data_IF_472309065403
#
_entry.id   IF_472309065403
#
_cell.length_a   1.000
_cell.length_b   1.000
_cell.length_c   1.000
_cell.angle_alpha   90.00
_cell.angle_beta   90.00
_cell.angle_gamma   90.00
#
_symmetry.space_group_name_H-M   'P 1'
#
loop_
_entity.id
_entity.type
_entity.pdbx_description
1 polymer ?
#
# COMPACT_ATOMS: atom_id res chain seq x y z
N UNK A 1 -19.80 12.20 20.65
CA UNK A 1 -19.70 13.39 20.41
C UNK A 1 -18.28 14.17 20.74
N UNK A 2 -17.86 14.09 20.21
CA UNK A 2 -16.13 14.40 20.83
C UNK A 2 -16.33 15.88 19.52
N UNK A 3 -15.89 17.16 20.32
CA UNK A 3 -15.95 18.72 19.28
C UNK A 3 -14.90 18.55 18.36
N UNK A 4 -15.31 18.25 17.22
CA UNK A 4 -14.21 18.91 16.10
C UNK A 4 -15.03 20.15 16.19
N UNK A 5 -14.32 21.63 16.54
CA UNK A 5 -14.04 22.47 16.79
C UNK A 5 -14.81 22.99 15.10
N UNK A 6 -15.68 23.56 14.76
CA UNK A 6 -16.54 23.93 13.62
C UNK A 6 -15.21 25.17 12.82
N UNK A 7 -13.94 24.66 11.76
CA UNK A 7 -13.10 25.26 11.23
C UNK A 7 -13.98 26.87 10.69
N UNK A 8 -13.50 27.73 11.33
CA UNK A 8 -14.08 28.98 10.60
C UNK A 8 -13.78 29.44 9.25
N UNK A 9 -14.28 29.72 7.85
CA UNK A 9 -14.03 30.34 6.61
C UNK A 9 -13.08 31.35 7.01
N UNK A 10 -12.35 31.57 6.90
CA UNK A 10 -11.01 32.69 7.27
C UNK A 10 -11.23 33.79 5.95
N UNK A 11 -10.79 34.45 6.09
CA UNK A 11 -10.90 35.50 5.11
C UNK A 11 -9.53 36.20 5.36
N UNK A 12 -8.75 35.60 4.33
CA UNK A 12 -7.03 36.03 3.69
C UNK A 12 -7.17 36.23 2.45
N UNK A 13 -6.42 36.87 1.45
CA UNK A 13 -6.86 37.81 0.64
C UNK A 13 -5.65 37.28 -0.43
N UNK A 14 -5.56 36.01 -0.41
CA UNK A 14 -4.63 35.06 -1.09
C UNK A 14 -4.93 33.59 -0.90
N UNK A 15 -5.03 32.69 -2.05
CA UNK A 15 -5.61 31.47 -1.86
C UNK A 15 -4.61 30.41 -1.69
N UNK A 16 -4.52 29.50 -0.37
CA UNK A 16 -3.87 28.92 0.10
C UNK A 16 -3.09 27.80 -1.28
N UNK A 17 -2.04 27.88 -1.71
CA UNK A 17 -1.51 26.89 -2.64
C UNK A 17 -0.94 25.57 -2.25
N UNK A 18 -0.84 24.66 -3.20
CA UNK A 18 -0.15 23.40 -3.11
C UNK A 18 1.10 23.58 -2.20
N UNK A 19 1.98 24.12 -2.55
CA UNK A 19 3.25 24.95 -1.94
C UNK A 19 3.02 24.88 -0.41
N UNK A 20 2.35 26.08 -0.21
CA UNK A 20 1.66 26.28 1.56
C UNK A 20 1.55 24.48 2.04
N UNK A 21 0.67 23.91 1.39
CA UNK A 21 -0.12 22.65 1.89
C UNK A 21 1.25 21.34 2.13
N UNK A 22 2.07 21.14 1.00
CA UNK A 22 3.46 21.20 0.82
C UNK A 22 4.41 21.21 2.66
N UNK A 23 4.51 22.24 2.51
CA UNK A 23 5.37 23.06 3.51
C UNK A 23 4.32 22.82 4.82
N UNK A 24 3.33 22.37 5.37
CA UNK A 24 3.05 21.58 6.67
C UNK A 24 3.33 20.46 6.83
N UNK A 25 3.71 19.80 5.69
CA UNK A 25 4.15 18.31 5.90
C UNK A 25 5.50 18.52 6.19
N UNK A 26 6.23 19.22 5.55
CA UNK A 26 7.62 19.59 6.01
C UNK A 26 7.90 19.79 7.00
N UNK A 27 7.37 20.72 8.21
CA UNK A 27 7.15 21.60 8.98
C UNK A 27 6.33 20.17 10.26
N UNK A 28 5.58 19.56 10.00
CA UNK A 28 5.32 18.46 10.68
C UNK A 28 6.43 17.36 10.83
N UNK A 29 6.78 16.92 9.88
CA UNK A 29 7.77 15.82 9.39
C UNK A 29 8.98 16.20 10.64
N UNK A 30 9.80 17.65 10.35
CA UNK A 30 11.14 17.67 11.27
C UNK A 30 10.91 18.09 12.50
N UNK A 31 9.57 18.50 12.82
CA UNK A 31 8.86 19.00 14.11
C UNK A 31 8.75 17.75 15.38
N UNK A 32 7.84 16.60 14.54
CA UNK A 32 7.63 15.23 14.67
C UNK A 32 9.27 14.27 15.22
N UNK A 33 10.11 14.64 14.17
CA UNK A 33 11.29 13.89 14.21
C UNK A 33 12.09 14.37 15.20
N UNK A 34 12.36 15.80 15.28
CA UNK A 34 12.95 16.61 16.07
C UNK A 34 12.44 16.17 17.45
N UNK A 35 11.10 16.42 18.10
CA UNK A 35 10.53 15.85 19.24
C UNK A 35 10.98 14.23 20.04
N UNK A 36 10.66 13.56 19.13
CA UNK A 36 11.44 12.51 19.11
C UNK A 36 12.54 12.10 19.57
N UNK A 37 13.31 12.82 18.92
CA UNK A 37 15.20 12.79 18.59
C UNK A 37 15.32 11.70 17.84
N UNK A 38 14.38 11.08 17.11
CA UNK A 38 14.46 10.02 16.57
C UNK A 38 13.54 9.79 14.74
N UNK A 39 13.95 9.57 13.92
CA UNK A 39 12.91 9.12 13.09
C UNK A 39 13.93 9.73 11.54
N UNK A 40 13.21 10.29 10.20
CA UNK A 40 13.44 10.16 9.00
C UNK A 40 12.94 11.47 8.59
N UNK A 41 13.53 12.86 8.90
CA UNK A 41 12.96 14.06 7.69
C UNK A 41 13.16 13.96 7.04
N UNK A 42 14.18 12.95 5.96
CA UNK A 42 15.16 14.13 4.98
C UNK A 42 13.38 13.05 3.37
N UNK A 43 12.79 12.21 3.84
CA UNK A 43 12.10 11.64 2.48
C UNK A 43 10.55 12.17 2.72
N UNK A 44 10.13 12.97 3.82
CA UNK A 44 8.69 13.02 4.08
C UNK A 44 9.15 14.76 3.22
N UNK A 45 10.44 14.97 3.84
CA UNK A 45 10.52 16.75 3.26
C UNK A 45 10.27 16.05 1.23
N UNK A 46 11.37 15.65 1.29
CA UNK A 46 11.40 15.38 -0.45
C UNK A 46 10.25 14.85 -1.14
N UNK A 47 9.23 14.14 -0.76
CA UNK A 47 8.57 13.82 -1.46
C UNK A 47 6.89 14.53 -0.93
N UNK A 48 7.27 15.63 -0.29
CA UNK A 48 5.91 16.83 0.54
C UNK A 48 5.33 17.23 -1.14
N UNK A 49 5.95 17.43 -2.34
CA UNK A 49 4.96 18.19 -3.10
C UNK A 49 4.44 16.90 -3.63
N UNK A 50 5.24 15.55 -3.84
CA UNK A 50 4.55 14.66 -5.36
C UNK A 50 3.21 13.97 -4.43
N UNK A 51 3.37 14.12 -2.90
CA UNK A 51 2.36 13.36 -1.96
C UNK A 51 1.38 14.60 -2.03
N UNK A 52 1.32 15.63 -2.00
CA UNK A 52 0.42 17.05 -1.95
C UNK A 52 -0.36 17.05 -3.38
N UNK A 53 0.14 17.18 -4.72
CA UNK A 53 -0.47 16.74 -5.70
C UNK A 53 -0.91 15.53 -5.63
N UNK A 54 -0.89 14.30 -5.34
CA UNK A 54 -1.91 12.65 -5.24
C UNK A 54 -3.00 13.06 -4.53
N UNK A 55 -2.41 13.46 -3.49
CA UNK A 55 -3.79 13.82 -2.49
C UNK A 55 -4.77 15.09 -3.01
N UNK A 56 -4.20 15.63 -3.37
CA UNK A 56 -5.14 16.75 -3.03
C UNK A 56 -5.66 17.08 -4.67
N UNK A 57 -5.49 16.33 -6.04
CA UNK A 57 -6.28 16.43 -6.99
C UNK A 57 -6.90 14.78 -7.37
N UNK A 58 -6.07 13.94 -7.27
CA UNK A 58 -6.52 12.70 -7.39
C UNK A 58 -6.67 11.52 -6.69
N UNK A 59 -6.57 10.89 -5.64
CA UNK A 59 -6.35 10.42 -4.22
C UNK A 59 -8.18 10.22 -4.05
N UNK A 60 -9.38 9.08 -4.26
CA UNK A 60 -10.26 9.12 -3.48
C UNK A 60 -10.21 8.39 -2.34
N UNK A 61 -10.12 9.49 -0.85
CA UNK A 61 -10.32 8.31 0.34
C UNK A 61 -11.20 9.08 1.00
N UNK A 62 -11.65 8.62 2.24
CA UNK A 62 -13.02 9.58 3.48
C UNK A 62 -12.14 9.14 4.90
N UNK A 63 -11.40 9.40 5.43
CA UNK A 63 -10.99 9.72 6.44
C UNK A 63 -12.09 9.16 7.39
N UNK A 64 -13.15 9.39 7.66
CA UNK A 64 -14.50 9.24 8.26
C UNK A 64 -14.92 7.47 8.57
N UNK A 65 -14.41 7.15 7.29
CA UNK A 65 -14.94 5.69 6.72
C UNK A 65 -13.58 5.40 6.01
N UNK A 66 -12.65 5.16 6.62
CA UNK A 66 -11.08 4.30 6.16
C UNK A 66 -11.59 2.95 5.95
N UNK A 67 -12.55 2.23 6.29
CA UNK A 67 -12.78 0.85 5.47
C UNK A 67 -13.63 1.10 4.28
N UNK A 68 -13.70 2.33 3.59
CA UNK A 68 -14.89 2.14 2.61
C UNK A 68 -13.90 1.42 1.75
N UNK A 69 -14.63 0.15 0.96
CA UNK A 69 -14.09 -0.56 0.31
C UNK A 69 -13.64 -0.24 -1.26
N UNK A 70 -14.27 0.97 -1.70
CA UNK A 70 -13.95 1.46 -3.19
C UNK A 70 -12.70 2.94 -2.92
N UNK A 71 -12.48 3.24 -2.27
CA UNK A 71 -11.46 4.27 -1.83
C UNK A 71 -9.67 3.62 -2.57
N UNK A 72 -9.39 4.67 -2.90
CA UNK A 72 -8.01 4.44 -3.66
C UNK A 72 -6.82 4.03 -2.39
N UNK A 73 -5.92 2.76 -2.87
CA UNK A 73 -5.21 2.73 -1.56
C UNK A 73 -3.90 2.90 -1.49
N UNK A 74 -3.17 3.35 -0.71
CA UNK A 74 -1.79 4.52 -0.38
C UNK A 74 -1.01 3.71 0.53
N UNK A 75 0.21 3.67 -0.47
CA UNK A 75 1.17 2.11 0.26
C UNK A 75 2.37 3.47 -0.03
N UNK A 76 3.18 2.87 1.64
CA UNK A 76 4.37 3.90 1.51
C UNK A 76 5.38 2.25 2.41
N UNK A 77 5.93 2.45 0.46
CA UNK A 77 6.65 1.40 0.57
C UNK A 77 7.70 1.40 1.08
N UNK A 78 8.51 2.86 0.85
CA UNK A 78 9.42 3.55 1.81
C UNK A 78 9.16 3.56 3.49
N UNK A 79 8.50 2.76 4.11
CA UNK A 79 8.33 3.68 5.33
C UNK A 79 8.99 3.26 6.63
N UNK A 80 10.06 4.27 6.10
CA UNK A 80 11.13 4.72 7.42
C UNK A 80 10.40 6.54 7.14
N UNK A 81 9.83 6.73 6.06
CA UNK A 81 9.39 7.94 6.46
C UNK A 81 8.08 8.27 6.28
N UNK A 82 7.63 7.47 7.54
CA UNK A 82 6.49 7.26 8.33
C UNK A 82 5.82 8.67 8.73
N UNK A 83 6.56 9.56 8.92
CA UNK A 83 5.97 10.57 8.99
C UNK A 83 5.14 11.63 7.89
N UNK A 84 5.49 11.14 6.33
CA UNK A 84 4.69 12.01 5.53
C UNK A 84 3.58 11.28 5.76
N UNK A 85 3.36 10.14 5.83
CA UNK A 85 1.80 9.36 6.28
C UNK A 85 1.22 9.62 7.47
N UNK A 86 1.79 10.37 8.61
CA UNK A 86 1.23 10.66 9.64
C UNK A 86 0.49 12.07 9.75
N UNK A 87 1.43 12.72 9.00
CA UNK A 87 1.24 14.18 8.54
C UNK A 87 -0.11 13.95 7.68
N UNK A 88 0.02 13.51 6.92
CA UNK A 88 -1.03 13.15 5.83
C UNK A 88 -2.28 13.11 6.48
N UNK A 89 -2.27 11.92 7.47
CA UNK A 89 -3.66 11.41 8.38
C UNK A 89 -4.45 12.39 9.35
N UNK A 90 -2.99 13.68 9.47
CA UNK A 90 -3.64 14.16 10.31
C UNK A 90 -4.34 15.89 9.81
N UNK A 91 -3.35 16.18 8.16
CA UNK A 91 -4.50 16.83 7.76
C UNK A 91 -5.37 16.91 6.96
N UNK A 92 -5.30 15.65 6.82
CA UNK A 92 -7.28 14.55 6.44
C UNK A 92 -7.75 14.32 7.29
N UNK A 93 -7.71 14.11 8.22
CA UNK A 93 -8.89 14.63 9.73
C UNK A 93 -9.22 13.47 10.21
N UNK A 94 -8.38 11.95 10.28
CA UNK A 94 -8.59 10.92 10.45
C UNK A 94 -8.59 11.12 12.24
N UNK A 95 -9.62 10.38 12.69
CA UNK A 95 -10.41 10.56 14.06
C UNK A 95 -8.96 10.28 15.28
N UNK A 96 -8.04 9.41 14.81
CA UNK A 96 -7.11 9.01 15.59
C UNK A 96 -5.73 9.50 15.38
N UNK A 97 -5.66 10.52 14.56
CA UNK A 97 -4.75 10.84 14.32
C UNK A 97 -4.21 12.21 14.47
N UNK A 98 -4.61 12.84 15.65
CA UNK A 98 -4.88 13.99 16.31
C UNK A 98 -3.21 14.88 16.30
N UNK A 99 -3.20 16.19 16.38
CA UNK A 99 -2.16 16.82 16.60
C UNK A 99 -0.92 16.00 17.57
N UNK A 100 -1.59 15.76 18.84
CA UNK A 100 -1.10 15.25 20.02
C UNK A 100 -0.30 13.72 19.20
N UNK A 101 -0.65 13.09 18.54
CA UNK A 101 0.07 11.36 18.02
C UNK A 101 1.34 12.10 17.09
N UNK A 102 0.77 12.85 16.48
CA UNK A 102 2.86 13.28 15.65
C UNK A 102 3.35 13.92 16.94
N UNK A 103 2.77 14.84 17.78
CA UNK A 103 3.84 14.56 19.08
C UNK A 103 4.45 13.95 19.72
N UNK A 104 3.73 12.71 19.98
CA UNK A 104 4.48 11.69 20.50
C UNK A 104 4.46 10.55 19.60
N UNK A 105 4.97 10.88 18.08
CA UNK A 105 5.91 10.05 17.69
C UNK A 105 7.36 9.36 18.03
N UNK A 106 6.85 7.60 17.90
CA UNK A 106 8.06 6.96 18.17
C UNK A 106 7.76 6.52 19.79
N UNK A 107 7.12 7.16 20.28
CA UNK A 107 6.58 7.24 21.91
C UNK A 107 6.29 5.28 21.90
N UNK A 108 6.60 4.69 23.76
CA UNK A 108 5.55 3.65 23.61
C UNK A 108 3.84 3.80 23.55
N UNK A 109 2.87 3.11 23.09
CA UNK A 109 1.88 3.26 22.82
C UNK A 109 1.12 4.35 22.01
N UNK A 110 2.01 5.32 21.59
CA UNK A 110 1.87 6.17 20.27
C UNK A 110 0.73 5.45 19.26
N UNK A 111 0.13 6.02 18.52
CA UNK A 111 -0.62 4.86 17.11
C UNK A 111 0.92 5.34 15.99
N UNK A 112 1.75 6.29 16.35
CA UNK A 112 2.73 7.32 15.41
C UNK A 112 4.00 6.52 15.57
N UNK A 113 3.86 4.72 15.21
CA UNK A 113 4.92 4.02 14.99
C UNK A 113 6.25 4.69 14.84
N UNK A 114 7.34 4.28 14.69
CA UNK A 114 8.21 4.34 13.64
C UNK A 114 8.29 3.98 12.31
N UNK A 115 7.59 2.74 12.12
CA UNK A 115 7.16 2.83 10.46
C UNK A 115 5.80 2.73 10.61
N UNK A 116 5.16 2.51 9.63
CA UNK A 116 3.80 2.41 9.36
C UNK A 116 3.40 0.83 9.71
N UNK A 117 1.82 1.05 10.88
CA UNK A 117 1.94 -0.51 11.20
C UNK A 117 0.28 -0.74 11.25
N UNK A 118 -0.32 -1.60 10.30
CA UNK A 118 -1.66 -2.06 10.15
C UNK A 118 -2.37 -2.44 11.39
N UNK A 119 -3.58 -1.77 11.57
CA UNK A 119 -4.20 -2.03 12.63
C UNK A 119 -3.57 -1.15 13.76
N UNK A 120 -2.97 -0.47 13.63
CA UNK A 120 -2.31 0.22 14.99
C UNK A 120 -2.77 2.08 14.50
N UNK A 121 -3.07 2.36 13.36
CA UNK A 121 -3.49 3.31 12.67
C UNK A 121 -4.81 3.61 11.56
N UNK A 122 -5.66 4.04 11.52
CA UNK A 122 -6.22 4.31 10.54
C UNK A 122 -5.47 4.62 8.95
N UNK A 123 -6.38 4.16 7.95
CA UNK A 123 -6.23 4.92 6.83
C UNK A 123 -3.90 3.94 6.41
N UNK A 124 -3.58 3.35 7.63
CA UNK A 124 -2.39 2.60 7.12
C UNK A 124 -2.59 1.22 6.56
N UNK A 125 -2.62 1.34 5.05
CA UNK A 125 -3.60 -0.18 4.23
C UNK A 125 -2.42 -1.53 4.28
N UNK A 126 -1.36 -1.39 5.19
CA UNK A 126 -0.17 -2.16 5.23
C UNK A 126 1.09 -1.79 6.18
N UNK A 127 1.54 -3.02 7.34
CA UNK A 127 2.80 -2.60 7.66
C UNK A 127 4.08 -2.36 6.81
N UNK A 128 4.28 -1.52 6.74
CA UNK A 128 6.28 -1.19 5.90
C UNK A 128 6.97 -1.07 6.48
N UNK A 129 7.91 -0.82 5.90
CA UNK A 129 9.71 -0.68 7.08
C UNK A 129 10.71 -1.79 6.54
N UNK A 130 10.47 -3.07 6.26
CA UNK A 130 11.21 -3.92 5.61
C UNK A 130 11.21 -3.68 4.05
N UNK A 131 12.28 -3.02 3.38
CA UNK A 131 12.32 -2.39 2.39
C UNK A 131 12.00 -3.57 1.32
N UNK A 132 10.79 -3.08 0.08
CA UNK A 132 10.65 -4.08 -0.79
C UNK A 132 9.57 -4.54 -0.70
N UNK A 133 8.83 -4.81 0.38
CA UNK A 133 7.24 -5.65 1.01
C UNK A 133 6.41 -4.39 0.43
N UNK A 134 6.56 -3.44 1.13
CA UNK A 134 5.38 -2.37 0.53
C UNK A 134 4.70 -2.32 -1.21
N UNK A 135 5.98 -2.29 -1.93
CA UNK A 135 5.61 -2.36 -3.31
C UNK A 135 5.29 -4.06 -3.93
N UNK A 136 5.58 -4.86 -3.03
CA UNK A 136 4.97 -6.30 -3.54
C UNK A 136 3.92 -6.63 -2.65
N UNK A 137 3.56 -5.95 -1.42
CA UNK A 137 2.04 -5.77 -1.33
C UNK A 137 1.13 -5.19 -2.22
N UNK A 138 1.72 -4.15 -3.05
CA UNK A 138 0.68 -3.51 -3.08
C UNK A 138 0.42 -4.00 -4.79
N UNK A 139 1.21 -4.79 -5.40
CA UNK A 139 1.06 -5.76 -6.04
C UNK A 139 -0.69 -6.69 -5.90
N UNK A 140 -0.48 -7.28 -4.98
CA UNK A 140 -1.40 -8.23 -4.28
C UNK A 140 -2.95 -7.24 -4.26
N UNK A 141 -2.98 -5.94 -3.94
CA UNK A 141 -3.81 -5.29 -3.71
C UNK A 141 -4.54 -4.61 -5.06
N UNK A 142 -3.55 -4.38 -6.47
CA UNK A 142 -3.80 -4.21 -7.49
C UNK A 142 -4.77 -5.15 -8.24
N UNK A 143 -4.57 -6.77 -7.65
CA UNK A 143 -4.83 -7.69 -8.04
C UNK A 143 -6.32 -8.39 -7.64
N UNK A 144 -6.02 -7.83 -6.40
CA UNK A 144 -7.38 -8.06 -5.88
C UNK A 144 -8.53 -7.39 -6.18
N UNK A 145 -8.27 -5.87 -6.44
CA UNK A 145 -8.98 -4.82 -7.00
C UNK A 145 -9.36 -5.51 -9.08
N UNK A 146 -8.70 -5.94 -9.38
CA UNK A 146 -8.95 -6.47 -10.84
C UNK A 146 -10.16 -7.38 -10.60
N UNK A 147 -9.64 -8.41 -9.54
CA UNK A 147 -10.44 -9.86 -9.43
C UNK A 147 -11.85 -9.49 -8.91
N UNK A 148 -12.03 -8.90 -8.26
CA UNK A 148 -13.50 -8.07 -7.53
C UNK A 148 -14.28 -6.99 -8.18
N UNK A 149 -13.66 -6.21 -9.25
CA UNK A 149 -14.16 -6.04 -10.59
C UNK A 149 -14.73 -6.79 -11.98
N UNK A 150 -14.06 -7.79 -11.92
CA UNK A 150 -14.87 -9.00 -13.19
C UNK A 150 -15.77 -9.64 -12.42
N UNK A 151 -15.61 -9.69 -11.12
CA UNK A 151 -16.68 -10.26 -10.80
C UNK A 151 -18.09 -9.53 -10.09
N UNK A 152 -18.28 -8.47 -9.30
CA UNK A 152 -18.97 -7.72 -9.13
C UNK A 152 -19.43 -6.30 -9.96
N UNK A 153 -18.34 -5.91 -10.75
CA UNK A 153 -18.57 -5.02 -11.94
C UNK A 153 -17.82 -3.60 -11.47
N UNK A 154 -17.46 -2.91 -12.27
CA UNK A 154 -16.57 -1.63 -12.10
C UNK A 154 -17.63 -0.57 -11.53
N UNK A 155 -18.83 -0.51 -11.48
CA UNK A 155 -19.50 0.30 -10.58
C UNK A 155 -19.64 0.01 -9.43
N UNK A 156 -18.93 -0.81 -8.86
CA UNK A 156 -18.92 -1.36 -7.19
C UNK A 156 -17.25 -1.36 -6.94
N UNK A 157 -16.08 -1.52 -8.05
CA UNK A 157 -14.94 -1.67 -7.80
C UNK A 157 -14.61 -0.93 -9.04
N UNK A 158 -13.66 0.05 -8.38
CA UNK A 158 -12.77 1.01 -9.42
C UNK A 158 -11.73 2.26 -9.06
N UNK A 159 -11.18 1.54 -8.11
CA UNK A 159 -9.87 2.26 -7.68
C UNK A 159 -8.51 2.28 -8.02
N UNK A 160 -7.86 2.98 -7.99
CA UNK A 160 -6.35 2.89 -8.08
C UNK A 160 -5.60 2.41 -6.59
N UNK A 161 -4.29 1.80 -6.46
CA UNK A 161 -3.77 1.30 -6.13
C UNK A 161 -2.12 2.18 -6.36
N UNK A 162 -1.82 3.39 -5.29
CA UNK A 162 -0.47 4.36 -5.09
C UNK A 162 0.44 3.86 -4.40
N UNK A 163 1.55 3.73 -4.75
CA UNK A 163 2.73 3.27 -3.65
C UNK A 163 3.88 4.52 -3.85
N UNK A 164 4.24 4.78 -2.67
CA UNK A 164 5.64 5.65 -2.91
C UNK A 164 6.67 4.70 -2.50
N UNK A 165 7.56 4.25 -3.15
CA UNK A 165 9.01 3.75 -3.30
C UNK A 165 10.30 4.70 -3.33
N UNK A 166 11.24 4.11 -2.52
CA UNK A 166 12.96 4.74 -2.71
C UNK A 166 13.68 3.81 -3.11
N UNK A 167 14.96 4.18 -3.32
CA UNK A 167 16.46 3.38 -3.77
C UNK A 167 16.45 1.95 -2.97
N UNK A 168 16.09 2.30 -1.58
CA UNK A 168 16.20 1.19 -0.67
C UNK A 168 15.00 -0.19 -1.08
N UNK A 169 13.92 0.63 -1.58
CA UNK A 169 12.78 -0.81 -2.34
C UNK A 169 13.02 -1.21 -3.96
N UNK A 170 13.32 -0.30 -4.50
CA UNK A 170 14.07 -0.76 -5.69
C UNK A 170 15.16 -1.54 -5.91
N UNK A 171 15.99 -1.87 -5.00
CA UNK A 171 17.41 -2.65 -4.09
C UNK A 171 17.03 -3.67 -4.19
N UNK A 172 15.95 -4.03 -3.83
CA UNK A 172 15.75 -4.98 -2.84
C UNK A 172 15.15 -6.36 -4.31
N UNK A 173 15.62 -7.61 -3.86
CA UNK A 173 15.11 -8.84 -4.99
C UNK A 173 13.86 -8.87 -5.02
N UNK A 174 12.78 -9.04 -4.18
CA UNK A 174 11.03 -8.97 -4.07
C UNK A 174 10.98 -7.92 -5.01
N UNK A 175 11.72 -6.76 -5.12
CA UNK A 175 10.74 -5.84 -5.26
C UNK A 175 10.99 -5.95 -7.22
N UNK A 176 11.88 -6.60 -8.04
CA UNK A 176 12.09 -7.26 -9.04
C UNK A 176 11.03 -8.52 -9.13
N UNK A 177 10.97 -9.04 -7.98
CA UNK A 177 9.58 -10.21 -8.60
C UNK A 177 8.20 -9.51 -8.97
N UNK A 178 7.71 -8.54 -8.23
CA UNK A 178 6.75 -8.10 -7.77
C UNK A 178 6.41 -6.91 -9.41
N UNK A 179 7.79 -6.40 -9.90
CA UNK A 179 7.28 -5.99 -11.14
C UNK A 179 7.35 -6.62 -12.21
N UNK A 180 8.11 -7.64 -11.99
CA UNK A 180 7.74 -8.44 -13.61
C UNK A 180 6.52 -9.16 -13.17
N UNK A 181 5.60 -9.66 -11.86
CA UNK A 181 4.10 -10.30 -11.84
C UNK A 181 3.59 -9.24 -12.55
N UNK A 182 3.79 -7.74 -11.65
CA UNK A 182 2.38 -7.03 -11.79
C UNK A 182 2.42 -6.06 -13.48
N UNK A 183 4.15 -6.88 -14.01
CA UNK A 183 3.89 -6.08 -15.52
C UNK A 183 3.07 -7.43 -16.67
N UNK A 184 3.44 -8.75 -16.49
CA UNK A 184 2.90 -9.41 -16.67
C UNK A 184 1.36 -9.85 -16.53
N UNK A 185 0.91 -9.08 -15.42
CA UNK A 185 -0.36 -9.86 -14.96
C UNK A 185 -1.42 -7.96 -15.60
N UNK A 186 -0.36 -7.07 -16.38
CA UNK A 186 -0.83 -5.64 -16.56
C UNK A 186 -1.45 -5.11 -15.91
N UNK A 187 -1.25 -4.95 -14.55
CA UNK A 187 -2.30 -4.53 -13.54
C UNK A 187 -2.22 -2.64 -13.33
N UNK A 188 -2.72 -2.33 -14.36
CA UNK A 188 -3.23 -1.06 -14.64
C UNK A 188 -3.92 0.29 -13.66
N UNK A 189 -3.98 -0.83 -12.59
CA UNK A 189 -4.66 0.48 -11.57
C UNK A 189 -3.36 0.48 -10.47
N UNK A 190 -2.18 -0.36 -10.57
CA UNK A 190 -1.17 0.02 -9.67
C UNK A 190 -0.38 1.12 -10.61
N UNK A 191 -0.08 2.39 -9.75
CA UNK A 191 0.64 3.67 -10.05
C UNK A 191 1.94 3.47 -8.71
N UNK A 192 2.73 3.56 -9.62
CA UNK A 192 4.45 3.69 -8.49
C UNK A 192 5.06 4.83 -8.38
N UNK A 193 5.46 5.81 -7.30
CA UNK A 193 5.79 7.02 -7.47
C UNK A 193 7.11 6.54 -6.93
N UNK A 194 8.89 6.55 -7.31
CA UNK A 194 9.79 6.19 -7.25
C UNK A 194 10.46 7.82 -6.67
N UNK A 195 10.44 7.47 -5.55
CA UNK A 195 11.80 8.82 -5.02
C UNK A 195 13.35 8.57 -5.47
N UNK A 196 13.45 8.98 -6.67
CA UNK A 196 14.24 9.02 -7.37
C UNK A 196 15.53 10.30 -6.68
N UNK A 197 16.04 9.89 -5.37
CA UNK A 197 16.71 11.31 -4.51
C UNK A 197 17.94 11.40 -4.72
N UNK A 198 18.64 9.95 -5.46
CA UNK A 198 19.91 9.60 -5.30
C UNK A 198 20.66 9.12 -4.02
N UNK A 199 20.09 9.05 -3.09
CA UNK A 199 20.67 8.95 -1.32
C UNK A 199 19.92 7.48 -1.33
N UNK A 200 21.42 6.68 -0.35
CA UNK A 200 20.64 6.20 0.39
C UNK A 200 21.09 6.53 2.02
N UNK A 201 21.11 5.01 2.36
CA UNK A 201 21.87 5.50 4.18
C UNK A 201 23.84 6.10 3.97
N UNK A 202 23.79 4.92 3.67
CA UNK A 202 25.31 5.37 3.08
C UNK A 202 26.17 6.41 2.45
N UNK A 203 25.18 7.28 1.81
CA UNK A 203 25.32 8.06 1.01
C UNK A 203 24.57 7.76 -0.56
N UNK A 204 25.84 8.69 -1.63
CA UNK A 204 24.87 8.38 -3.04
C UNK A 204 24.82 7.53 -3.47
N UNK A 205 23.52 6.72 -3.87
CA UNK A 205 23.13 5.86 -4.25
C UNK A 205 24.49 4.97 -5.59
N UNK A 206 25.29 6.07 -6.26
CA UNK A 206 25.91 5.15 -7.21
C UNK A 206 27.69 4.45 -6.58
N UNK A 207 27.20 4.00 -4.98
CA UNK A 207 28.43 3.79 -4.29
C UNK A 207 28.29 2.31 -4.67
N UNK A 208 26.82 1.64 -4.66
CA UNK A 208 26.36 0.44 -4.41
C UNK A 208 25.34 -0.17 -5.66
N UNK A 209 24.75 0.93 -6.72
CA UNK A 209 24.09 0.51 -7.64
C UNK A 209 24.40 1.27 -8.70
N UNK A 210 24.64 0.54 -10.30
CA UNK A 210 24.30 1.24 -11.40
C UNK A 210 23.27 0.79 -12.28
N UNK A 211 22.07 0.34 -11.71
CA UNK A 211 21.17 -0.30 -12.20
C UNK A 211 19.90 0.84 -12.85
N UNK A 212 20.00 0.96 -14.19
CA UNK A 212 18.76 2.08 -14.71
C UNK A 212 17.15 1.33 -14.57
N UNK A 213 16.61 1.94 -13.16
CA UNK A 213 14.98 1.17 -12.90
C UNK A 213 14.06 2.03 -13.81
N UNK A 214 14.71 2.91 -14.53
CA UNK A 214 13.48 2.89 -15.91
C UNK A 214 13.37 2.27 -16.68
N UNK A 215 14.48 1.27 -17.46
CA UNK A 215 14.88 0.52 -18.48
C UNK A 215 14.18 -0.49 -17.79
N UNK A 216 14.44 -1.33 -16.54
CA UNK A 216 14.56 -2.29 -16.13
C UNK A 216 12.33 -2.66 -15.44
N UNK A 217 11.79 -1.56 -15.58
CA UNK A 217 10.24 -1.51 -15.18
C UNK A 217 10.28 -1.35 -17.03
N UNK A 218 10.42 -0.89 -17.70
CA UNK A 218 9.89 -0.88 -19.02
C UNK A 218 10.03 -2.45 -20.17
N UNK A 219 11.50 -3.35 -19.54
CA UNK A 219 11.25 -4.34 -20.06
C UNK A 219 10.82 -5.68 -19.32
N UNK A 220 10.04 -5.37 -17.99
CA UNK A 220 9.29 -5.57 -17.24
C UNK A 220 7.36 -5.35 -17.53
N UNK A 221 7.31 -4.77 -18.83
CA UNK A 221 5.80 -4.08 -19.66
C UNK A 221 5.33 -3.12 -18.55
N UNK A 222 5.92 -2.63 -17.45
CA UNK A 222 5.49 -1.04 -17.61
C UNK A 222 5.44 -0.16 -18.15
N UNK A 223 4.77 1.54 -17.79
CA UNK A 223 4.36 2.30 -18.13
C UNK A 223 5.43 3.40 -17.20
N UNK A 224 6.07 4.14 -18.15
CA UNK A 224 7.17 4.47 -17.46
C UNK A 224 7.64 6.27 -17.39
N UNK A 225 7.65 7.16 -16.17
CA UNK A 225 7.51 8.42 -17.06
C UNK A 225 8.48 8.80 -15.90
N UNK A 226 9.45 10.08 -16.43
CA UNK A 226 10.14 10.92 -15.33
C UNK A 226 10.28 12.09 -15.20
N UNK A 227 9.75 12.53 -14.26
CA UNK A 227 9.57 14.02 -13.68
C UNK A 227 10.59 14.88 -12.62
N UNK A 228 10.55 16.10 -12.90
CA UNK A 228 10.91 16.78 -11.61
C UNK A 228 9.87 17.14 -10.61
N UNK A 229 9.94 16.31 -9.14
CA UNK A 229 9.51 15.98 -8.68
C UNK A 229 8.81 17.14 -7.51
N UNK A 230 9.30 18.08 -7.79
CA UNK A 230 9.05 19.73 -7.02
C UNK A 230 8.64 20.34 -7.81
N UNK A 231 8.05 20.13 -9.45
CA UNK A 231 6.85 20.53 -10.14
C UNK A 231 5.59 19.85 -10.13
N UNK A 232 4.84 20.36 -9.46
CA UNK A 232 3.51 19.78 -9.16
C UNK A 232 2.67 19.58 -9.94
N UNK A 233 2.81 20.59 -11.56
CA UNK A 233 2.32 20.21 -12.76
C UNK A 233 2.94 19.53 -13.34
N UNK A 234 3.80 19.04 -13.54
CA UNK A 234 4.72 18.05 -14.04
C UNK A 234 4.42 16.57 -13.30
N UNK A 235 4.23 16.90 -12.40
CA UNK A 235 3.73 15.78 -11.39
C UNK A 235 2.22 15.35 -12.18
N UNK A 236 1.43 16.17 -11.79
CA UNK A 236 0.33 16.01 -12.61
C UNK A 236 -0.64 15.50 -13.26
N UNK A 237 0.44 16.08 -14.39
CA UNK A 237 0.35 15.75 -15.63
C UNK A 237 0.84 14.27 -16.10
N UNK A 238 1.59 13.63 -15.39
CA UNK A 238 2.02 11.99 -14.86
C UNK A 238 1.17 11.41 -14.40
N UNK A 239 0.86 11.81 -13.37
CA UNK A 239 -0.28 11.07 -12.56
C UNK A 239 -1.82 10.63 -13.41
N UNK A 240 -1.79 11.59 -14.22
CA UNK A 240 -3.12 11.64 -15.41
C UNK A 240 -2.86 10.82 -16.73
N UNK A 241 -1.54 10.66 -17.27
CA UNK A 241 -1.01 9.95 -17.77
C UNK A 241 -1.06 8.25 -17.54
N UNK A 242 -0.84 8.28 -16.57
CA UNK A 242 -0.59 6.88 -15.40
C UNK A 242 -2.12 6.14 -15.11
N UNK A 243 -2.69 7.13 -14.97
CA UNK A 243 -4.27 6.77 -15.30
C UNK A 243 -5.25 5.90 -15.92
N UNK A 244 -4.30 6.64 -17.37
CA UNK A 244 -4.94 6.34 -18.57
C UNK A 244 -4.28 5.07 -19.40
N UNK A 245 -3.14 4.52 -18.86
CA UNK A 245 -2.42 3.45 -18.90
C UNK A 245 -3.33 2.17 -18.90
N UNK A 246 -2.75 1.00 -20.06
CA UNK A 246 -3.49 -0.35 -19.85
C UNK A 246 -2.62 -0.87 -19.17
N UNK A 247 -1.52 -0.45 -18.53
CA UNK A 247 -0.46 -1.30 -17.89
C UNK A 247 0.33 -0.49 -16.50
N UNK A 248 0.46 -1.33 -15.90
CA UNK A 248 1.08 -0.72 -14.19
C UNK A 248 2.25 0.51 -14.70
N UNK A 249 2.50 1.62 -13.82
CA UNK A 249 2.83 2.70 -13.95
C UNK A 249 4.19 2.99 -12.80
N UNK A 250 5.40 3.35 -13.38
CA UNK A 250 6.34 3.97 -12.83
C UNK A 250 6.10 5.59 -13.38
N UNK A 251 6.35 6.34 -12.33
CA UNK A 251 6.45 7.90 -12.06
C UNK A 251 8.24 7.70 -10.96
N UNK A 252 9.24 7.42 -12.07
CA UNK A 252 10.40 8.36 -11.45
C UNK A 252 10.22 9.57 -11.21
N UNK A 253 10.43 10.16 -9.73
CA UNK A 253 10.20 11.70 -9.14
C UNK A 253 11.90 11.81 -9.10
N UNK A 254 12.43 12.60 -10.00
CA UNK A 254 13.59 13.32 -9.46
C UNK A 254 13.35 14.56 -8.44
N UNK A 255 13.40 14.15 -6.90
CA UNK A 255 13.60 15.19 -5.61
C UNK A 255 14.42 15.37 -5.07
N UNK A 256 15.02 15.71 -4.18
CA UNK A 256 15.99 16.42 -3.46
C UNK A 256 15.58 15.97 -1.30
N UNK A 257 16.58 14.98 -1.62
CA UNK A 257 16.36 14.28 0.08
C UNK A 257 16.41 15.83 0.76
N UNK A 258 15.35 15.69 2.21
CA UNK A 258 15.74 17.20 2.71
C UNK A 258 15.07 18.44 2.14
N UNK A 259 14.39 18.42 0.62
CA UNK A 259 14.40 19.47 0.85
C UNK A 259 13.87 20.64 0.98
N UNK A 260 14.12 21.72 1.64
CA UNK A 260 14.01 23.00 2.01
C UNK A 260 15.19 23.26 3.43
N UNK A 261 15.63 22.03 3.82
CA UNK A 261 16.99 22.43 4.86
C UNK A 261 17.87 22.70 3.80
N UNK A 262 18.57 24.69 3.95
CA UNK A 262 19.82 24.69 3.18
C UNK A 262 20.68 23.99 3.29
N UNK A 263 20.86 23.57 4.51
CA UNK A 263 22.92 22.93 4.68
C UNK A 263 22.46 21.48 4.56
N UNK A 264 21.23 20.67 4.70
CA UNK A 264 21.84 19.61 4.96
C UNK A 264 21.31 18.56 4.20
N UNK A 265 19.65 18.99 2.81
CA UNK A 265 19.42 18.87 1.78
C UNK A 265 20.13 18.51 0.68
N UNK A 266 20.09 17.41 0.09
CA UNK A 266 20.97 16.72 -0.82
C UNK A 266 21.57 15.64 -0.11
N UNK A 267 21.90 15.50 1.12
CA UNK A 267 22.55 14.69 1.70
C UNK A 267 22.03 13.72 2.27
N UNK A 268 22.89 12.31 2.96
CA UNK A 268 22.77 11.50 3.31
C UNK A 268 22.25 11.65 5.14
N UNK A 269 22.76 12.82 5.27
CA UNK A 269 22.55 12.93 6.70
C UNK A 269 21.43 13.78 7.09
N UNK A 270 20.39 13.83 6.15
CA UNK A 270 18.76 13.91 6.13
C UNK A 270 18.16 13.14 6.32
N UNK A 271 19.11 11.80 6.15
CA UNK A 271 17.65 10.34 5.74
C UNK A 271 17.38 10.14 7.41
N UNK A 272 18.43 9.65 8.47
CA UNK A 272 17.86 9.19 9.67
C UNK A 272 18.13 9.60 10.97
N UNK A 273 18.47 11.35 10.91
CA UNK A 273 18.52 11.74 12.29
C UNK A 273 17.53 13.14 11.90
N UNK A 274 17.85 13.46 13.46
CA UNK A 274 16.69 15.24 13.76
C UNK A 274 18.15 15.81 13.18
N UNK A 275 17.12 16.91 12.31
CA UNK A 275 18.32 18.22 11.61
C UNK A 275 18.73 19.07 12.91
N UNK A 276 18.40 18.82 14.02
CA UNK A 276 18.37 20.32 14.61
C UNK A 276 18.28 21.25 14.90
N UNK A 277 18.02 22.00 15.89
CA UNK A 277 17.61 23.32 15.95
C UNK A 277 17.57 24.21 14.96
N UNK A 278 19.13 24.62 14.92
CA UNK A 278 19.71 25.33 14.18
C UNK A 278 19.19 25.17 12.26
N UNK A 279 19.45 23.82 11.91
CA UNK A 279 18.78 23.44 10.52
C UNK A 279 17.46 23.57 10.61
N UNK A 280 16.44 23.06 11.68
CA UNK A 280 15.19 23.67 11.70
C UNK A 280 14.72 24.98 11.62
N UNK A 281 15.62 25.83 12.30
CA UNK A 281 14.95 27.51 11.66
C UNK A 281 15.56 27.80 10.73
N UNK A 282 16.61 27.79 10.02
CA UNK A 282 17.59 27.74 8.45
C UNK A 282 16.26 27.32 7.48
N UNK A 283 15.09 25.98 7.51
CA UNK A 283 14.21 25.10 7.10
C UNK A 283 13.00 26.54 6.66
N UNK A 284 12.75 26.47 8.38
CA UNK A 284 11.26 27.30 7.98
C UNK A 284 11.61 28.79 7.31
N UNK A 285 13.09 29.34 7.65
CA UNK A 285 13.35 30.58 7.09
C UNK A 285 13.26 30.46 5.64
N UNK A 286 13.83 29.31 4.74
CA UNK A 286 14.26 29.09 3.41
C UNK A 286 12.73 28.48 2.89
N UNK A 287 11.81 27.62 3.22
CA UNK A 287 10.16 27.28 2.38
C UNK A 287 9.20 28.87 3.28
N UNK A 288 9.74 29.51 3.58
CA UNK A 288 9.04 30.50 4.22
C UNK A 288 7.84 30.61 5.42
N UNK A 289 8.14 29.58 6.29
CA UNK A 289 7.14 29.17 7.36
C UNK A 289 7.57 29.85 8.74
N UNK A 290 7.20 30.61 8.80
CA UNK A 290 6.66 31.38 9.70
C UNK A 290 6.07 30.59 11.19
N UNK A 291 5.53 29.56 11.56
CA UNK A 291 4.38 29.21 12.00
C UNK A 291 5.47 27.85 13.13
N UNK A 292 5.06 27.96 14.51
CA UNK A 292 5.63 27.59 15.62
C UNK A 292 5.60 25.55 15.23
N UNK A 293 6.46 25.08 16.47
CA UNK A 293 6.54 23.27 15.99
C UNK A 293 4.66 22.55 16.44
N UNK A 294 4.61 22.28 15.67
CA UNK A 294 3.08 21.58 15.18
C UNK A 294 1.71 22.32 15.08
N UNK A 295 2.13 24.24 14.84
CA UNK A 295 0.98 24.89 14.70
C UNK A 295 0.99 24.82 13.26
N UNK A 296 -0.48 24.28 12.52
CA UNK A 296 -0.48 24.44 11.15
C UNK A 296 -1.66 25.25 11.30
N UNK A 297 -1.56 26.30 10.01
CA UNK A 297 -2.81 27.53 9.86
C UNK A 297 -4.20 27.14 9.53
N UNK A 298 -5.29 27.63 10.32
CA UNK A 298 -6.80 26.90 9.94
C UNK A 298 -6.96 27.09 8.32
N UNK A 299 -6.27 28.21 7.53
CA UNK A 299 -6.66 27.60 6.35
C UNK A 299 -5.74 27.19 5.59
N UNK A 300 -4.72 26.39 5.62
CA UNK A 300 -3.85 24.69 4.91
C UNK A 300 -4.73 24.16 5.69
N UNK A 301 -5.41 23.48 6.79
CA UNK A 301 -5.81 22.82 7.47
C UNK A 301 -7.28 22.69 6.73
N UNK A 302 -7.74 23.61 6.30
CA UNK A 302 -8.58 23.78 5.69
C UNK A 302 -8.83 23.17 4.30
N UNK A 303 -7.90 23.28 3.48
CA UNK A 303 -7.51 23.76 2.42
C UNK A 303 -7.33 21.71 2.14
N UNK A 304 -6.45 21.19 3.34
CA UNK A 304 -6.54 19.12 3.44
C UNK A 304 -7.75 18.71 3.64
N UNK A 305 -8.52 19.65 4.22
CA UNK A 305 -10.17 19.02 4.84
C UNK A 305 -10.91 18.89 3.61
N UNK A 306 -10.64 19.89 2.92
CA UNK A 306 -11.80 19.73 1.66
C UNK A 306 -11.27 18.51 0.73
N UNK A 307 -10.54 17.54 0.68
CA UNK A 307 -9.95 16.72 0.22
C UNK A 307 -10.56 15.22 0.70
N UNK A 308 -11.08 15.74 2.13
CA UNK A 308 -11.72 14.70 2.81
C UNK A 308 -13.38 14.84 2.13
N UNK A 309 -13.57 15.98 2.18
CA UNK A 309 -15.28 16.34 2.18
C UNK A 309 -15.38 16.12 0.90
N UNK A 310 -14.25 16.08 -0.33
CA UNK A 310 -14.39 15.55 -1.78
C UNK A 310 -14.92 14.13 -1.74
N UNK A 311 -13.65 13.01 -0.50
CA UNK A 311 -13.69 11.79 -0.69
C UNK A 311 -15.51 11.74 0.09
N UNK A 312 -15.62 11.91 0.45
CA UNK A 312 -17.06 11.72 1.83
C UNK A 312 -17.90 11.49 0.81
N UNK A 313 -18.23 13.00 -0.40
CA UNK A 313 -18.84 12.79 -1.25
C UNK A 313 -19.01 12.08 -2.29
N UNK A 314 -17.86 11.17 -2.75
CA UNK A 314 -17.79 10.32 -3.76
C UNK A 314 -17.84 8.99 -2.77
N UNK A 315 -17.46 8.52 -1.86
CA UNK A 315 -18.23 7.51 -0.79
C UNK A 315 -19.78 7.72 -1.01
N UNK A 316 -20.40 8.46 -0.28
CA UNK A 316 -22.08 8.20 -0.33
C UNK A 316 -22.66 8.28 -2.01
N UNK A 317 -21.97 8.21 -3.03
CA UNK A 317 -21.88 8.23 -4.20
C UNK A 317 -22.28 7.11 -4.20
N UNK A 318 -21.15 6.46 -3.94
CA UNK A 318 -20.84 5.22 -4.17
C UNK A 318 -21.71 4.22 -3.57
N UNK A 319 -21.99 4.25 -1.56
CA UNK A 319 -22.89 3.53 -0.94
C UNK A 319 -24.40 3.78 -1.60
N UNK A 320 -24.96 4.72 -2.53
CA UNK A 320 -26.01 4.54 -3.45
C UNK A 320 -25.91 3.56 -4.36
N UNK A 321 -24.91 3.50 -5.19
CA UNK A 321 -24.77 2.34 -5.87
C UNK A 321 -24.63 1.13 -5.62
N UNK A 322 -24.03 0.84 -3.83
CA UNK A 322 -24.36 -0.11 -3.51
C UNK A 322 -25.30 -0.94 -3.45
N UNK A 323 -25.90 0.38 -2.65
CA UNK A 323 -27.78 -0.17 -1.82
C UNK A 323 -28.39 -0.17 -3.59
N UNK A 324 -28.21 -0.19 -4.11
CA UNK A 324 -29.16 0.31 -5.63
C UNK A 324 -28.80 -1.09 -6.73
N UNK A 325 -27.70 -1.69 -6.24
CA UNK A 325 -26.76 -3.16 -6.87
C UNK A 325 -27.39 -4.22 -6.84
N UNK A 326 -27.89 -5.21 -7.96
CA UNK A 326 -28.17 -6.41 -7.52
C UNK A 326 -27.27 -8.00 -7.21
N UNK A 327 -25.86 -7.01 -7.05
CA UNK A 327 -24.67 -8.01 -6.26
C UNK A 327 -24.24 -7.75 -5.00
N UNK A 328 -25.31 -6.71 -4.57
CA UNK A 328 -25.12 -5.92 -3.21
C UNK A 328 -24.42 -7.01 -2.07
N UNK A 329 -25.29 -7.83 -1.94
CA UNK A 329 -25.22 -9.30 -0.86
C UNK A 329 -23.99 -10.15 -0.79
N UNK A 330 -23.94 -10.26 -2.40
CA UNK A 330 -22.94 -10.62 -2.66
C UNK A 330 -21.25 -10.30 -2.63
N UNK A 331 -21.28 -8.96 -2.72
CA UNK A 331 -20.24 -8.15 -2.92
C UNK A 331 -19.87 -7.85 -0.96
N UNK A 332 -20.60 -7.78 -0.05
CA UNK A 332 -20.78 -7.34 0.94
C UNK A 332 -20.18 -8.05 1.78
N UNK A 333 -20.90 -9.59 1.73
CA UNK A 333 -20.26 -10.81 1.48
C UNK A 333 -18.92 -11.38 1.34
N UNK A 334 -18.69 -10.90 0.29
CA UNK A 334 -16.78 -10.97 -0.38
C UNK A 334 -15.82 -10.22 0.48
N UNK A 335 -16.77 -9.25 0.07
CA UNK A 335 -15.63 -8.11 1.09
C UNK A 335 -14.92 -8.37 2.80
N UNK A 336 -16.40 -8.74 3.14
CA UNK A 336 -16.06 -9.08 4.64
C UNK A 336 -15.55 -10.56 4.77
N UNK A 337 -15.21 -11.21 3.58
CA UNK A 337 -14.34 -12.43 3.26
C UNK A 337 -14.49 -13.31 4.76
N UNK A 338 -16.24 -13.96 4.96
CA UNK A 338 -16.34 -14.47 5.53
C UNK A 338 -16.84 -15.63 5.09
N UNK A 339 -15.82 -17.25 5.04
CA UNK A 339 -16.77 -18.37 4.41
C UNK A 339 -17.97 -18.90 5.27
N UNK A 340 -18.66 -19.09 4.20
CA UNK A 340 -20.47 -19.69 4.95
C UNK A 340 -20.50 -21.02 5.17
N UNK A 341 -20.98 -21.04 6.09
CA UNK A 341 -21.21 -22.45 7.17
C UNK A 341 -21.22 -24.15 5.56
N UNK A 342 -21.40 -24.09 4.69
CA UNK A 342 -21.67 -24.63 3.92
C UNK A 342 -20.02 -25.05 3.59
N UNK A 343 -18.90 -24.52 3.61
CA UNK A 343 -17.93 -24.84 3.72
C UNK A 343 -17.50 -25.30 4.68
N UNK A 344 -17.56 -25.71 6.08
CA UNK A 344 -17.73 -25.66 7.58
C UNK A 344 -18.18 -27.46 7.64
N UNK A 345 -19.22 -27.21 6.94
CA UNK A 345 -20.06 -28.60 6.50
C UNK A 345 -19.96 -29.60 5.82
N UNK A 346 -19.33 -29.19 4.27
CA UNK A 346 -18.36 -30.04 3.31
C UNK A 346 -17.11 -30.79 4.44
N UNK A 347 -16.63 -29.95 5.29
CA UNK A 347 -15.48 -30.25 5.58
C UNK A 347 -15.69 -31.04 6.55
N UNK A 348 -16.12 -31.32 7.13
CA UNK A 348 -17.11 -32.36 8.44
C UNK A 348 -17.57 -33.22 7.30
N UNK A 349 -18.34 -33.59 6.53
CA UNK A 349 -18.91 -34.82 5.98
C UNK A 349 -17.53 -34.93 5.06
N UNK A 350 -16.52 -34.50 4.98
CA UNK A 350 -15.36 -34.88 4.17
C UNK A 350 -14.68 -35.99 5.00
N UNK A 351 -14.00 -35.02 6.36
CA UNK A 351 -13.55 -35.84 7.68
C UNK A 351 -14.14 -37.09 7.56
N UNK A 352 -15.39 -37.29 8.31
CA UNK A 352 -16.22 -38.32 8.34
C UNK A 352 -15.82 -39.04 7.53
N UNK A 353 -16.28 -39.09 6.28
CA UNK A 353 -16.24 -40.32 5.26
C UNK A 353 -14.69 -40.88 5.01
N UNK A 354 -13.20 -39.63 4.91
CA UNK A 354 -12.37 -40.30 5.32
C UNK A 354 -11.32 -41.05 6.36
N UNK A 355 -12.01 -40.67 7.41
CA UNK A 355 -12.02 -41.71 8.87
C UNK A 355 -12.33 -43.02 8.65
N UNK A 356 -13.95 -42.84 7.96
CA UNK A 356 -13.97 -44.18 8.04
C UNK A 356 -13.66 -45.16 6.94
N UNK A 357 -13.41 -44.54 5.96
CA UNK A 357 -12.25 -45.26 4.93
C UNK A 357 -10.84 -45.20 5.21
N UNK A 358 -10.43 -45.19 6.27
CA UNK A 358 -8.82 -44.69 6.38
C UNK A 358 -8.13 -45.12 5.35
N UNK A 359 -8.83 -43.67 4.64
CA UNK A 359 -7.88 -43.22 4.11
C UNK A 359 -6.30 -42.88 4.22
N UNK A 360 -4.95 -43.78 3.32
CA UNK A 360 -3.72 -43.41 2.46
C UNK A 360 -3.03 -43.07 1.40
N UNK A 361 -2.95 -41.78 1.95
CA UNK A 361 -2.43 -40.93 0.56
C UNK A 361 -1.27 -39.79 1.58
N UNK A 362 -0.28 -39.31 0.47
CA UNK A 362 0.36 -38.31 1.17
C UNK A 362 -0.41 -37.02 1.77
N UNK A 363 -0.09 -36.66 2.86
CA UNK A 363 -0.02 -34.86 3.38
C UNK A 363 -0.39 -34.42 2.13
N UNK A 364 0.29 -33.95 1.31
CA UNK A 364 -0.38 -32.47 0.13
C UNK A 364 -1.16 -33.47 -1.26
N UNK A 365 -2.03 -34.58 -0.81
CA UNK A 365 -3.02 -34.96 -1.64
C UNK A 365 -4.00 -34.96 -0.91
N UNK A 366 -3.66 -35.33 0.84
CA UNK A 366 -4.79 -34.63 1.92
C UNK A 366 -4.95 -33.24 1.31
N UNK A 367 -4.28 -32.68 0.98
CA UNK A 367 -4.48 -31.17 1.14
C UNK A 367 -5.38 -30.85 -0.51
N UNK A 368 -5.19 -31.19 -1.16
CA UNK A 368 -5.56 -31.25 -2.70
C UNK A 368 -7.25 -32.11 -2.12
N UNK A 369 -6.85 -32.79 -1.68
CA UNK A 369 -8.57 -33.26 -1.60
C UNK A 369 -8.92 -32.01 -0.59
N UNK A 370 -8.93 -32.05 0.89
CA UNK A 370 -9.34 -30.51 1.17
C UNK A 370 -9.89 -29.31 0.56
N UNK A 371 -8.70 -28.91 -0.57
CA UNK A 371 -9.05 -27.50 -1.55
C UNK A 371 -10.29 -27.84 -1.90
N UNK A 372 -10.08 -29.42 -3.08
CA UNK A 372 -11.65 -29.51 -3.65
C UNK A 372 -12.60 -29.65 -2.87
N UNK A 373 -13.09 -29.68 -1.41
CA UNK A 373 -14.20 -29.73 -1.04
C UNK A 373 -14.28 -28.04 -0.61
N UNK A 374 -13.51 -27.19 0.05
CA UNK A 374 -13.48 -26.11 0.31
C UNK A 374 -13.73 -25.06 -1.15
N UNK A 375 -12.82 -25.15 -2.31
CA UNK A 375 -13.60 -24.69 -3.64
C UNK A 375 -14.21 -24.71 -4.04
N UNK A 376 -14.68 -25.92 -3.98
CA UNK A 376 -16.34 -26.44 -4.68
C UNK A 376 -17.31 -25.73 -3.64
N UNK A 377 -17.37 -25.27 -2.53
CA UNK A 377 -18.14 -25.29 -1.56
C UNK A 377 -18.13 -23.03 -1.49
N UNK A 378 -17.05 -22.76 -1.91
CA UNK A 378 -16.49 -21.03 -1.68
C UNK A 378 -16.17 -20.79 -3.17
N UNK A 379 -16.62 -19.58 -3.24
CA UNK A 379 -15.59 -18.57 -4.36
C UNK A 379 -15.00 -18.04 -4.19
N UNK A 380 -14.66 -17.41 -2.65
CA UNK A 380 -13.71 -16.67 -1.67
C UNK A 380 -12.23 -16.88 -2.24
N UNK A 381 -12.05 -18.13 -1.96
CA UNK A 381 -10.62 -18.66 -2.19
C UNK A 381 -9.95 -18.69 -3.46
N UNK A 382 -8.72 -18.13 -3.31
CA UNK A 382 -7.78 -17.65 -4.63
C UNK A 382 -6.47 -18.35 -4.11
N UNK A 383 -5.90 -19.64 -4.81
CA UNK A 383 -5.28 -20.06 -4.73
C UNK A 383 -3.79 -19.82 -6.06
N UNK A 384 -2.60 -20.21 -5.75
CA UNK A 384 -1.85 -19.89 -6.55
C UNK A 384 -0.82 -21.42 -5.99
N UNK A 385 0.96 -21.10 -6.67
CA UNK A 385 1.61 -21.91 -6.55
C UNK A 385 2.72 -20.66 -7.17
N UNK A 386 3.97 -21.15 -6.52
CA UNK A 386 5.29 -20.46 -6.90
C UNK A 386 6.15 -21.48 -8.03
N UNK A 387 5.37 -21.25 -8.94
CA UNK A 387 5.65 -22.61 -10.22
C UNK A 387 5.34 -24.24 -9.52
N UNK A 388 5.24 -24.47 -8.78
CA UNK A 388 5.30 -25.87 -8.27
C UNK A 388 3.74 -26.75 -8.10
N UNK A 389 2.56 -25.89 -9.33
CA UNK A 389 1.44 -26.41 -8.94
C UNK A 389 0.95 -27.71 -8.88
N UNK A 390 1.42 -28.64 -9.71
CA UNK A 390 1.63 -30.30 -10.18
C UNK A 390 2.46 -30.84 -8.61
N UNK A 391 3.35 -29.99 -7.91
CA UNK A 391 4.16 -31.15 -6.95
C UNK A 391 3.43 -31.00 -5.91
N UNK A 392 3.31 -29.49 -5.91
CA UNK A 392 1.89 -28.79 -4.13
C UNK A 392 0.91 -29.25 -4.02
N UNK A 393 0.09 -29.66 -5.01
CA UNK A 393 -1.41 -30.08 -5.65
C UNK A 393 -1.93 -28.81 -4.87
N UNK A 394 -2.46 -27.93 -5.00
CA UNK A 394 -2.83 -26.41 -4.91
C UNK A 394 -3.81 -25.99 -6.03
N UNK A 395 -4.04 -26.52 -7.19
CA UNK A 395 -4.86 -25.88 -7.44
C UNK A 395 -6.01 -27.25 -8.11
N UNK A 396 -7.41 -26.79 -7.63
CA UNK A 396 -8.54 -27.61 -7.84
C UNK A 396 -8.99 -27.86 -9.00
N UNK A 397 -10.30 -29.21 -9.07
CA UNK A 397 -11.32 -28.76 -10.34
C UNK A 397 -12.26 -27.92 -10.57
N UNK A 398 -12.26 -26.57 -11.85
CA UNK A 398 -12.77 -25.65 -11.81
C UNK A 398 -12.65 -24.49 -11.31
N UNK A 399 -11.04 -24.14 -11.10
CA UNK A 399 -9.88 -23.49 -10.77
C UNK A 399 -10.05 -22.79 -11.73
N UNK A 400 -10.33 -21.59 -12.71
CA UNK A 400 -9.63 -20.73 -14.32
C UNK A 400 -8.60 -20.22 -13.28
N UNK A 401 -7.91 -20.23 -14.14
CA UNK A 401 -6.10 -19.51 -14.27
C UNK A 401 -6.59 -17.87 -14.13
N UNK A 402 -5.89 -17.00 -13.79
CA UNK A 402 -5.77 -15.58 -13.38
C UNK A 402 -4.66 -15.21 -14.56
N UNK A 403 -5.31 -14.33 -16.10
CA UNK A 403 -4.51 -14.37 -16.82
C UNK A 403 -4.69 -12.39 -17.15
N UNK A 404 -3.42 -11.78 -18.13
CA UNK A 404 -3.58 -10.38 -18.10
C UNK A 404 -5.04 -10.59 -19.04
N UNK A 405 -5.95 -9.55 -19.05
CA UNK A 405 -6.89 -8.83 -19.52
C UNK A 405 -8.20 -10.00 -18.76
N UNK A 406 -7.71 -10.79 -18.01
CA UNK A 406 -8.76 -12.18 -17.62
C UNK A 406 -8.74 -12.10 -16.12
N UNK A 407 -9.00 -11.73 -15.27
CA UNK A 407 -9.17 -11.62 -13.54
C UNK A 407 -10.19 -12.40 -13.03
N UNK A 408 -11.21 -12.76 -13.99
CA UNK A 408 -12.45 -13.85 -13.19
C UNK A 408 -12.17 -14.98 -12.86
N UNK A 409 -11.12 -15.36 -12.96
CA UNK A 409 -10.25 -16.66 -12.67
C UNK A 409 -10.31 -16.48 -11.02
N UNK A 410 -9.40 -18.00 -10.41
CA UNK A 410 -9.32 -17.57 -8.90
C UNK A 410 -7.70 -18.68 -8.66
N UNK A 411 -7.24 -18.72 -9.53
CA UNK A 411 -5.52 -19.34 -9.43
C UNK A 411 -4.40 -18.66 -10.48
N UNK A 412 -3.70 -18.48 -9.13
CA UNK A 412 -2.96 -17.50 -9.77
C UNK A 412 -1.42 -18.55 -9.86
N UNK A 413 -0.62 -18.07 -11.25
CA UNK A 413 0.74 -18.47 -11.64
C UNK A 413 1.46 -17.23 -10.58
N UNK A 414 2.22 -17.41 -9.95
CA UNK A 414 3.05 -16.57 -9.30
C UNK A 414 4.55 -16.86 -9.84
N UNK A 415 5.03 -17.56 -10.59
CA UNK A 415 6.18 -18.24 -11.26
C UNK A 415 6.92 -18.29 -9.86
N UNK A 416 8.52 -18.18 -9.93
CA UNK A 416 9.85 -18.83 -9.01
C UNK A 416 9.95 -17.29 -8.43
N UNK A 417 9.09 -17.25 -7.56
CA UNK A 417 9.05 -16.10 -6.94
C UNK A 417 8.28 -16.03 -5.22
N UNK A 418 9.15 -17.18 -4.51
CA UNK A 418 8.30 -17.20 -3.23
C UNK A 418 8.30 -16.10 -2.62
N UNK A 419 8.83 -15.11 -2.22
CA UNK A 419 8.90 -13.86 -1.58
C UNK A 419 7.77 -12.68 -2.20
N UNK A 420 7.92 -12.34 -3.41
CA UNK A 420 6.84 -11.61 -3.91
C UNK A 420 5.57 -12.70 -3.99
N UNK A 421 5.36 -13.64 -3.89
CA UNK A 421 3.96 -14.79 -3.36
C UNK A 421 3.61 -14.31 -2.49
N UNK A 422 4.51 -14.40 -1.36
CA UNK A 422 3.98 -14.42 -0.06
C UNK A 422 3.45 -12.62 0.29
N UNK A 423 4.41 -11.83 0.15
CA UNK A 423 3.72 -10.79 -0.11
C UNK A 423 2.25 -9.93 -1.08
N UNK A 424 2.54 -10.53 -2.22
CA UNK A 424 1.47 -9.85 -3.01
C UNK A 424 0.06 -10.99 -2.02
N UNK A 425 0.59 -12.28 -1.82
CA UNK A 425 -1.12 -12.97 -0.75
C UNK A 425 -1.36 -12.17 0.47
N UNK A 426 -0.51 -11.17 0.95
CA UNK A 426 -0.64 -10.43 2.28
C UNK A 426 -1.67 -9.30 1.79
N UNK A 427 -1.13 -8.55 0.24
CA UNK A 427 -2.05 -7.59 -0.36
C UNK A 427 -3.26 -7.92 -0.41
N UNK A 428 -3.42 -9.38 -1.11
CA UNK A 428 -4.85 -9.83 -0.88
C UNK A 428 -5.84 -10.21 -0.19
N UNK A 429 -4.67 -10.67 1.34
CA UNK A 429 -5.89 -10.60 2.68
C UNK A 429 -6.14 -9.41 2.74
N UNK A 430 -5.04 -8.05 2.89
CA UNK A 430 -5.90 -6.49 3.25
C UNK A 430 -6.41 -6.27 2.85
N UNK A 431 -6.36 -6.56 1.18
CA UNK A 431 -7.41 -5.79 0.74
C UNK A 431 -9.11 -5.74 1.06
N UNK A 432 -9.54 -7.24 1.49
CA UNK A 432 -10.86 -7.78 1.10
C UNK A 432 -10.70 -8.39 -0.09
N UNK A 433 -11.87 -9.17 0.18
CA UNK A 433 -12.28 -9.72 -0.88
C UNK A 433 -12.38 -11.39 -0.99
N UNK A 434 -11.20 -11.57 -0.56
CA UNK A 434 -10.80 -13.22 -0.77
C UNK A 434 -9.91 -14.15 0.23
N UNK A 435 -9.65 -15.09 -0.04
CA UNK A 435 -8.77 -16.12 0.82
C UNK A 435 -7.32 -16.64 0.47
N UNK A 436 -6.54 -15.96 0.45
CA UNK A 436 -5.69 -16.23 -0.36
C UNK A 436 -4.89 -17.25 0.09
N UNK A 437 -4.47 -18.25 -0.53
CA UNK A 437 -3.23 -19.57 -0.73
C UNK A 437 -2.48 -19.78 -1.32
N UNK A 438 -1.19 -20.14 -1.14
CA UNK A 438 -0.14 -20.16 -1.72
C UNK A 438 1.02 -21.35 -1.94
N UNK A 439 1.16 -22.19 -2.66
CA UNK A 439 2.29 -23.19 -2.25
C UNK A 439 3.82 -23.21 -2.74
N UNK A 440 4.50 -23.50 -1.87
CA UNK A 440 6.07 -23.86 -2.28
C UNK A 440 6.83 -24.99 -1.57
N UNK A 441 8.18 -25.60 -2.13
CA UNK A 441 8.05 -26.18 -0.77
C UNK A 441 8.93 -26.09 0.39
N UNK A 442 8.68 -26.76 1.24
CA UNK A 442 8.68 -25.89 3.04
C UNK A 442 10.29 -25.59 2.96
N UNK A 443 11.53 -26.32 2.29
CA UNK A 443 12.69 -25.68 2.38
C UNK A 443 12.16 -24.34 1.89
N UNK A 444 11.83 -23.91 1.17
CA UNK A 444 12.01 -22.62 -0.08
C UNK A 444 10.85 -21.89 1.08
N UNK A 445 10.67 -22.02 1.76
CA UNK A 445 10.07 -21.23 3.25
C UNK A 445 10.97 -19.79 3.08
N UNK A 446 12.19 -20.58 3.64
CA UNK A 446 13.31 -19.33 4.02
C UNK A 446 13.30 -18.08 2.66
N UNK A 447 13.01 -18.49 1.52
CA UNK A 447 13.32 -17.10 0.50
C UNK A 447 11.64 -15.90 0.65
N UNK A 448 10.59 -17.10 1.36
CA UNK A 448 9.45 -16.00 1.91
C UNK A 448 9.10 -15.44 3.08
N UNK A 449 10.64 -16.04 3.80
CA UNK A 449 10.13 -16.03 5.58
C UNK A 449 9.69 -13.93 6.04
N UNK A 450 10.47 -13.29 5.06
CA UNK A 450 10.45 -12.11 5.11
C UNK A 450 8.88 -11.60 5.26
N UNK A 451 7.89 -12.33 4.24
CA UNK A 451 6.25 -11.70 3.51
C UNK A 451 6.00 -12.68 4.73
N UNK A 452 6.13 -13.67 4.92
CA UNK A 452 5.54 -14.44 5.80
C UNK A 452 5.39 -14.03 7.69
N UNK A 453 6.23 -12.96 7.92
CA UNK A 453 6.25 -12.32 9.50
C UNK A 453 5.76 -11.55 9.21
N UNK A 454 5.50 -10.50 8.02
CA UNK A 454 4.09 -9.64 7.86
C UNK A 454 3.16 -9.84 7.81
N UNK A 455 2.89 -11.07 7.32
CA UNK A 455 1.33 -11.90 7.50
C UNK A 455 0.96 -11.94 9.20
N UNK A 456 1.89 -12.83 10.20
CA UNK A 456 1.81 -12.61 11.56
C UNK A 456 1.37 -11.48 12.14
N UNK A 457 1.96 -10.57 11.73
CA UNK A 457 2.46 -9.42 12.53
C UNK A 457 1.19 -8.41 12.05
N UNK A 458 0.79 -8.49 10.68
CA UNK A 458 -0.64 -7.82 10.52
C UNK A 458 -1.95 -8.61 10.58
N UNK A 459 -1.58 -9.67 11.44
CA UNK A 459 -2.75 -10.70 11.47
C UNK A 459 -3.58 -11.20 10.26
N UNK A 460 -3.12 -11.18 9.08
CA UNK A 460 -3.81 -11.58 7.69
C UNK A 460 -4.28 -12.93 7.80
N UNK A 461 -5.15 -13.26 7.69
CA UNK A 461 -5.73 -15.01 6.90
C UNK A 461 -4.80 -15.14 5.97
N UNK A 462 -3.41 -15.51 5.63
CA UNK A 462 -2.85 -15.89 4.39
C UNK A 462 -2.89 -17.44 4.99
N UNK A 463 -3.00 -18.32 3.38
CA UNK A 463 -2.68 -19.98 4.03
C UNK A 463 -1.41 -20.19 2.82
N UNK A 464 -0.59 -20.52 3.90
CA UNK A 464 0.71 -21.00 2.75
C UNK A 464 0.34 -22.53 3.00
N UNK A 465 0.63 -23.43 1.80
CA UNK A 465 0.76 -24.83 1.28
C UNK A 465 1.97 -25.34 1.35
N UNK A 466 3.00 -25.74 2.59
CA UNK A 466 4.19 -26.07 2.06
C UNK A 466 4.54 -27.29 2.20
N UNK A 467 4.85 -27.73 1.14
CA UNK A 467 4.84 -29.36 1.10
C UNK A 467 6.23 -29.91 0.89
N UNK A 468 6.66 -30.93 0.86
CA UNK A 468 7.77 -31.78 0.89
C UNK A 468 8.23 -31.51 1.89
N UNK A 469 8.25 -31.91 3.28
CA UNK A 469 8.20 -31.01 4.82
C UNK A 469 9.58 -31.99 5.10
N UNK A 470 9.89 -32.84 4.62
CA UNK A 470 11.45 -33.88 5.27
C UNK A 470 12.26 -34.15 3.91
#
# INVERSE_FOLDING_TARGET
>A
MTSQTALKPVTTTAPVSERDMANAIRALAMDSVQKANSGHPGMPMGMADVATVLFNRFINIDPSRPDWPDRDRFVLSAGHGSMLQYALHHLLGYEDMQIEELQRFRQLGSRTAGHPEYGHALGVETTTGPLGQGISTAVGMALAERMLAARHGADLVDHHTYVIAGDGCLQEGISHEAIDLAGHLKLSRLIVFWDDNAISIDGPTSLSTSMDQPARFKAAGWDVQSVAGHDMEAVAAAIEAARRSDRPSLIACRTVIGMGAPNLGGSEKTHGAPLGEAEIAATRENIGWAHAPFDVPDDILFAWREIAGRGEAMRRAWEQRLAASPRREAFENAVAAELPDTVFEALDAFRREHIEKATKVATRKASEMALEVINGATELTVGGSADLTHSNLTITKGMNRIAPGDYAGRYIHYGIREHGMAAAMNGIALHGGFVPYGGTFLCFADYARGAMRLSALMGQRVIYVMTHDS
#
